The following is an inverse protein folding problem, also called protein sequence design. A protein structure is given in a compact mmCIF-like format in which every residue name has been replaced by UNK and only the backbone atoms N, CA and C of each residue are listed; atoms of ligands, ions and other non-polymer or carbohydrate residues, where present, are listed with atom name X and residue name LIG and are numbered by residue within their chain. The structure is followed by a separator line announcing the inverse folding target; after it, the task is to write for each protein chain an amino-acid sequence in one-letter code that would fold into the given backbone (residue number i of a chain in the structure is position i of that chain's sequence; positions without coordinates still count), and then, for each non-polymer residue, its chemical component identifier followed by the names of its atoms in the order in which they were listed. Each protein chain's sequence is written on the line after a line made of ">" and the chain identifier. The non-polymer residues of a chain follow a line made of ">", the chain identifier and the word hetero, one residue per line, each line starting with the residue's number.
data_IF_927008878831
#
_entry.id   IF_927008878831
#
_cell.length_a   1.000
_cell.length_b   1.000
_cell.length_c   1.000
_cell.angle_alpha   90.00
_cell.angle_beta   90.00
_cell.angle_gamma   90.00
#
_symmetry.space_group_name_H-M   'P 1'
#
loop_
_entity.id
_entity.type
_entity.pdbx_description
1 polymer ?
#
# COMPACT_ATOMS: atom_id res chain seq x y z
N UNK A 1 17.40 15.57 -3.68
CA UNK A 1 17.96 16.19 -2.91
C UNK A 1 18.36 15.20 -1.74
N UNK A 2 17.19 14.39 -1.26
CA UNK A 2 17.46 13.42 -0.27
C UNK A 2 16.62 11.76 -0.30
N UNK A 3 17.48 11.19 -0.15
CA UNK A 3 17.15 9.46 -0.24
C UNK A 3 16.15 9.58 0.41
N UNK A 4 15.03 8.43 0.47
CA UNK A 4 14.00 8.24 1.33
C UNK A 4 14.83 7.73 2.59
N UNK A 5 16.11 6.88 1.92
CA UNK A 5 16.59 6.16 3.37
C UNK A 5 17.63 7.39 4.13
N UNK A 6 18.15 8.52 3.48
CA UNK A 6 18.62 9.71 4.25
C UNK A 6 18.06 10.38 5.36
N UNK A 7 16.70 10.31 4.29
CA UNK A 7 15.46 10.91 5.31
C UNK A 7 14.99 10.62 6.15
N UNK A 8 14.74 8.78 6.48
CA UNK A 8 14.91 8.40 7.30
C UNK A 8 15.70 8.03 8.80
N UNK A 9 16.82 8.07 8.37
CA UNK A 9 18.26 8.41 8.82
C UNK A 9 17.97 9.60 9.77
N UNK A 10 17.87 10.63 9.21
CA UNK A 10 17.87 12.16 9.79
C UNK A 10 16.68 12.07 10.76
N UNK A 11 15.44 11.95 10.30
CA UNK A 11 14.34 11.95 11.36
C UNK A 11 14.47 10.75 12.52
N UNK A 12 14.83 9.65 12.35
CA UNK A 12 15.49 8.87 13.55
C UNK A 12 16.82 9.67 14.21
N UNK A 13 17.35 10.16 13.92
CA UNK A 13 18.62 11.16 14.58
C UNK A 13 17.70 12.25 15.38
N UNK A 14 17.18 13.13 14.78
CA UNK A 14 16.28 14.16 15.24
C UNK A 14 15.40 13.65 16.41
N UNK A 15 15.05 12.19 16.17
CA UNK A 15 13.48 12.20 17.11
C UNK A 15 14.72 11.46 18.57
N UNK A 16 16.12 11.21 18.37
CA UNK A 16 16.61 10.42 19.21
C UNK A 16 16.99 11.90 20.41
N UNK A 17 17.72 12.94 19.39
CA UNK A 17 18.29 14.26 19.89
C UNK A 17 17.11 14.72 21.12
N UNK A 18 15.86 14.44 20.01
CA UNK A 18 14.75 15.39 21.27
C UNK A 18 14.32 14.33 22.40
N UNK A 19 14.41 13.27 22.35
CA UNK A 19 14.68 12.08 23.47
C UNK A 19 15.28 12.61 24.23
N UNK A 20 16.62 12.71 24.16
CA UNK A 20 17.88 12.86 25.08
C UNK A 20 17.61 14.18 26.02
N UNK A 21 17.31 15.15 24.99
CA UNK A 21 16.72 16.32 25.29
C UNK A 21 15.81 16.95 26.29
N UNK A 22 14.55 15.84 26.18
CA UNK A 22 13.50 15.63 27.42
C UNK A 22 13.64 14.58 28.23
N UNK A 23 15.24 14.00 28.71
CA UNK A 23 15.44 13.42 29.38
C UNK A 23 14.25 11.60 29.45
N UNK A 24 14.02 11.29 28.32
CA UNK A 24 13.54 10.27 28.26
C UNK A 24 14.24 8.98 29.03
N UNK A 25 13.29 8.47 29.49
CA UNK A 25 14.00 7.45 30.78
C UNK A 25 14.67 6.38 29.23
N UNK A 26 15.77 5.84 30.42
CA UNK A 26 16.75 4.52 29.77
C UNK A 26 15.91 3.45 28.86
N UNK A 27 15.11 3.31 29.72
CA UNK A 27 14.35 1.68 29.69
C UNK A 27 13.21 2.10 28.09
N UNK A 28 12.74 3.00 28.29
CA UNK A 28 11.87 3.71 27.00
C UNK A 28 12.53 3.77 25.63
N UNK A 29 13.71 4.21 26.05
CA UNK A 29 14.71 3.89 24.64
C UNK A 29 15.01 3.01 24.16
N UNK A 30 15.34 2.25 25.15
CA UNK A 30 15.59 0.62 24.67
C UNK A 30 14.36 0.05 24.07
N UNK A 31 13.61 0.21 25.14
CA UNK A 31 11.91 -0.60 24.69
C UNK A 31 11.43 -0.21 23.10
N UNK A 32 11.89 1.47 22.85
CA UNK A 32 11.80 1.82 21.09
C UNK A 32 12.76 1.12 20.34
N UNK A 33 13.97 1.32 20.48
CA UNK A 33 14.55 0.01 19.79
C UNK A 33 15.10 -1.16 19.47
N UNK A 34 14.08 -1.76 20.29
CA UNK A 34 13.60 -3.57 20.51
C UNK A 34 12.64 -3.15 19.72
N UNK A 35 11.55 -2.29 19.60
CA UNK A 35 10.08 -2.34 18.95
C UNK A 35 10.75 -1.95 17.30
N UNK A 36 11.49 -1.12 17.05
CA UNK A 36 12.35 -0.67 15.83
C UNK A 36 12.63 -2.12 14.72
N UNK A 37 13.83 -3.13 15.88
CA UNK A 37 14.14 -3.66 16.02
C UNK A 37 12.95 -5.09 15.06
N UNK A 38 12.35 -5.45 16.38
CA UNK A 38 11.29 -6.10 15.89
C UNK A 38 10.39 -6.12 14.86
N UNK A 39 10.22 -4.90 14.40
CA UNK A 39 9.02 -4.36 13.50
C UNK A 39 9.66 -4.60 12.04
N UNK A 40 11.27 -3.73 11.64
CA UNK A 40 12.28 -4.12 10.97
C UNK A 40 12.30 -6.33 10.53
N UNK A 41 12.52 -6.45 11.65
CA UNK A 41 12.74 -8.22 11.48
C UNK A 41 11.49 -8.39 10.68
N UNK A 42 10.39 -8.65 10.98
CA UNK A 42 8.86 -8.94 10.62
C UNK A 42 8.63 -8.52 8.85
N UNK A 43 9.70 -6.60 8.58
CA UNK A 43 9.66 -6.66 7.08
C UNK A 43 10.10 -7.30 6.23
N UNK A 44 11.31 -7.67 6.75
CA UNK A 44 12.51 -8.32 5.94
C UNK A 44 12.05 -9.83 6.10
N UNK A 45 11.48 -10.02 7.03
CA UNK A 45 10.56 -11.42 6.52
C UNK A 45 9.57 -11.76 5.68
N UNK A 46 8.62 -10.36 5.85
CA UNK A 46 7.78 -10.27 4.43
C UNK A 46 8.66 -10.28 3.51
N UNK A 47 9.02 -9.54 3.22
CA UNK A 47 10.44 -9.24 2.04
C UNK A 47 11.07 -10.82 1.25
N UNK A 48 11.35 -11.70 2.21
CA UNK A 48 12.23 -12.57 2.25
C UNK A 48 10.65 -13.92 1.32
N UNK A 49 9.48 -13.38 1.94
CA UNK A 49 8.63 -14.42 1.95
C UNK A 49 8.28 -14.35 0.27
N UNK A 50 8.08 -12.78 0.20
CA UNK A 50 7.47 -12.24 -1.40
C UNK A 50 8.12 -12.63 -2.19
N UNK A 51 10.02 -12.54 -1.69
CA UNK A 51 11.19 -13.05 -3.10
C UNK A 51 10.55 -14.54 -3.35
N UNK A 52 10.66 -14.87 -2.37
CA UNK A 52 10.13 -16.77 -2.93
C UNK A 52 8.57 -16.97 -3.68
N UNK A 53 8.15 -16.42 -3.21
CA UNK A 53 6.41 -15.99 -3.67
C UNK A 53 6.54 -15.55 -5.16
N UNK A 54 7.45 -14.16 -5.30
CA UNK A 54 7.77 -13.90 -6.80
C UNK A 54 8.74 -14.81 -7.72
N UNK A 55 9.75 -15.79 -7.05
CA UNK A 55 10.14 -16.78 -8.11
C UNK A 55 9.11 -17.43 -8.41
N UNK A 56 8.47 -18.08 -7.50
CA UNK A 56 7.29 -19.09 -7.82
C UNK A 56 6.52 -18.47 -9.12
N UNK A 57 5.81 -17.47 -9.14
CA UNK A 57 4.95 -17.07 -9.71
C UNK A 57 5.55 -17.02 -11.31
N UNK A 58 7.11 -16.12 -11.11
CA UNK A 58 7.62 -16.16 -12.17
C UNK A 58 8.01 -17.20 -13.13
N UNK A 59 8.08 -18.50 -12.26
CA UNK A 59 8.05 -19.82 -12.94
C UNK A 59 7.35 -20.92 -13.13
N UNK A 60 5.76 -20.27 -12.60
CA UNK A 60 4.83 -20.90 -12.64
C UNK A 60 4.03 -20.17 -14.10
N UNK A 61 4.71 -19.06 -14.65
CA UNK A 61 4.26 -18.57 -16.12
C UNK A 61 2.50 -17.82 -15.52
N UNK A 62 2.00 -17.74 -14.17
CA UNK A 62 0.77 -17.13 -13.73
C UNK A 62 0.08 -15.85 -14.56
N UNK A 63 0.97 -15.27 -14.48
CA UNK A 63 1.37 -14.14 -15.01
C UNK A 63 0.90 -13.53 -16.46
N UNK A 64 2.02 -15.04 -17.51
CA UNK A 64 1.25 -15.09 -18.67
C UNK A 64 0.28 -15.48 -18.62
N UNK A 65 -0.27 -16.35 -18.40
CA UNK A 65 -1.76 -17.26 -18.14
C UNK A 65 -2.38 -16.24 -17.63
N UNK A 66 -2.47 -15.16 -17.37
CA UNK A 66 -3.85 -14.09 -17.12
C UNK A 66 -3.77 -13.63 -17.91
N UNK A 67 -2.54 -13.04 -18.66
CA UNK A 67 -2.53 -12.24 -19.55
C UNK A 67 -3.17 -12.86 -20.64
N UNK A 68 -2.98 -13.61 -20.87
CA UNK A 68 -3.60 -14.70 -22.09
C UNK A 68 -4.95 -14.50 -21.85
N UNK A 69 -5.74 -15.25 -20.38
CA UNK A 69 -7.08 -14.83 -20.13
C UNK A 69 -7.87 -13.90 -20.67
N UNK A 70 -7.23 -12.94 -20.32
CA UNK A 70 -7.74 -11.55 -20.52
C UNK A 70 -8.07 -10.81 -21.57
N UNK A 71 -7.14 -11.51 -22.57
CA UNK A 71 -7.06 -11.05 -23.79
C UNK A 71 -7.98 -12.16 -24.73
N UNK A 72 -7.98 -13.24 -24.05
CA UNK A 72 -9.19 -14.40 -25.10
C UNK A 72 -10.39 -13.80 -24.08
N UNK A 73 -10.83 -13.46 -23.16
CA UNK A 73 -12.01 -13.32 -22.58
C UNK A 73 -12.76 -11.40 -23.55
N UNK A 74 -11.95 -11.06 -23.98
CA UNK A 74 -12.62 -9.64 -24.68
C UNK A 74 -12.49 -8.66 -23.80
N UNK A 75 -12.24 -8.91 -22.71
CA UNK A 75 -12.07 -7.77 -21.62
C UNK A 75 -11.23 -6.21 -22.29
N UNK A 76 -11.91 -5.29 -22.42
CA UNK A 76 -11.13 -3.72 -22.47
C UNK A 76 -9.48 -3.31 -21.36
N UNK A 77 -8.62 -2.81 -21.79
CA UNK A 77 -8.00 -2.36 -20.74
C UNK A 77 -8.16 -2.16 -19.50
N UNK A 78 -9.04 -0.90 -20.04
CA UNK A 78 -10.05 -0.06 -18.38
C UNK A 78 -10.68 -0.74 -17.89
N UNK A 79 -11.43 -2.23 -18.23
CA UNK A 79 -11.88 -3.08 -17.63
C UNK A 79 -11.29 -3.94 -16.38
N UNK A 80 -9.88 -4.63 -17.22
CA UNK A 80 -8.84 -4.82 -16.53
C UNK A 80 -8.32 -4.37 -15.15
N UNK A 81 -8.05 -3.19 -15.61
CA UNK A 81 -7.63 -2.00 -14.10
C UNK A 81 -8.71 -2.04 -13.44
N UNK A 82 -9.63 -1.54 -13.81
CA UNK A 82 -10.78 -1.72 -12.70
C UNK A 82 -11.02 -2.74 -11.80
N UNK A 83 -11.16 -3.86 -12.09
CA UNK A 83 -11.23 -5.78 -11.91
C UNK A 83 -9.78 -5.57 -10.68
N UNK A 84 -8.62 -5.22 -11.26
CA UNK A 84 -7.37 -4.72 -10.16
C UNK A 84 -7.26 -4.62 -9.07
N UNK A 85 -8.31 -3.01 -9.45
CA UNK A 85 -8.27 -1.74 -8.55
C UNK A 85 -9.19 -2.36 -7.31
N UNK A 86 -10.76 -2.73 -8.11
CA UNK A 86 -11.59 -3.62 -6.93
C UNK A 86 -11.29 -4.82 -6.29
N UNK A 87 -9.96 -5.35 -6.77
CA UNK A 87 -9.38 -6.55 -6.42
C UNK A 87 -8.60 -5.69 -5.09
N UNK A 88 -7.76 -4.51 -4.91
CA UNK A 88 -6.76 -4.32 -4.61
C UNK A 88 -7.44 -3.76 -3.15
N UNK A 89 -8.85 -3.06 -3.48
CA UNK A 89 -10.01 -2.76 -1.94
C UNK A 89 -10.19 -3.90 -1.62
N UNK A 90 -10.39 -4.69 -1.98
CA UNK A 90 -10.80 -5.94 -1.20
C UNK A 90 -9.70 -6.60 -0.39
N UNK A 91 -8.55 -6.42 -1.30
CA UNK A 91 -7.30 -7.19 0.03
C UNK A 91 -6.84 -6.21 0.65
N UNK A 92 -7.29 -5.10 0.84
CA UNK A 92 -6.86 -4.02 1.65
C UNK A 92 -7.67 -4.11 2.60
N UNK A 93 -8.96 -4.40 2.49
CA UNK A 93 -9.94 -5.04 3.75
C UNK A 93 -8.97 -5.83 4.82
N UNK A 94 -8.23 -6.83 4.53
CA UNK A 94 -7.65 -8.06 5.31
C UNK A 94 -5.98 -7.80 5.32
N UNK A 95 -5.29 -7.38 4.53
CA UNK A 95 -3.77 -7.21 4.42
C UNK A 95 -3.49 -5.83 5.13
N UNK A 96 -2.31 -5.91 5.52
CA UNK A 96 -1.38 -5.05 5.68
C UNK A 96 -0.50 -4.38 3.79
N UNK A 97 -1.02 -2.80 4.29
CA UNK A 97 -0.49 -2.09 2.63
C UNK A 97 1.16 -2.99 2.24
N UNK A 98 1.99 -3.25 2.87
CA UNK A 98 3.58 -3.20 2.35
C UNK A 98 3.78 -4.69 1.93
N UNK A 99 2.96 -5.62 2.71
CA UNK A 99 2.47 -7.28 2.22
C UNK A 99 1.44 -7.10 0.95
N UNK A 100 0.50 -6.70 0.97
CA UNK A 100 -0.31 -6.68 0.12
C UNK A 100 0.79 -6.33 -1.94
N UNK A 101 1.10 -4.89 -1.45
CA UNK A 101 1.76 -4.53 -3.19
C UNK A 101 2.92 -5.49 -2.97
N UNK A 102 3.46 -5.44 -2.64
CA UNK A 102 4.96 -6.95 -2.29
C UNK A 102 4.41 -8.13 -3.03
N UNK A 103 3.46 -8.88 -2.78
CA UNK A 103 2.74 -10.20 -3.81
C UNK A 103 2.17 -10.12 -4.51
N UNK A 104 1.53 -8.99 -4.74
CA UNK A 104 0.13 -8.27 -5.49
C UNK A 104 1.21 -7.64 -7.41
N UNK A 105 2.10 -7.05 -6.68
CA UNK A 105 2.91 -5.99 -7.90
C UNK A 105 3.56 -7.09 -8.88
N UNK A 106 4.56 -8.47 -8.58
CA UNK A 106 4.77 -9.56 -9.31
C UNK A 106 3.93 -9.85 -10.39
N UNK A 107 2.37 -10.12 -9.87
CA UNK A 107 1.34 -10.72 -10.91
C UNK A 107 0.61 -9.85 -11.78
N UNK A 108 0.42 -8.17 -11.03
CA UNK A 108 -0.32 -7.80 -12.03
C UNK A 108 0.75 -6.61 -12.70
N UNK A 109 1.88 -6.82 -12.62
CA UNK A 109 2.82 -5.58 -13.48
C UNK A 109 3.09 -6.10 -14.81
N UNK A 110 2.74 -7.22 -15.20
CA UNK A 110 2.79 -7.23 -16.54
C UNK A 110 1.63 -7.63 -17.23
N UNK A 111 0.64 -7.74 -16.53
CA UNK A 111 -0.72 -7.49 -17.28
C UNK A 111 -0.82 -6.03 -17.47
N UNK A 112 -0.74 -5.18 -16.46
CA UNK A 112 -0.67 -3.63 -16.93
C UNK A 112 0.12 -3.10 -18.19
N UNK A 113 1.26 -3.32 -18.25
CA UNK A 113 2.40 -3.34 -19.44
C UNK A 113 1.91 -3.97 -20.70
N UNK A 114 1.02 -5.16 -20.54
CA UNK A 114 0.72 -5.74 -21.91
C UNK A 114 -0.68 -5.17 -22.27
N UNK A 115 -1.26 -4.44 -20.94
CA UNK A 115 -2.75 -3.51 -21.32
C UNK A 115 -2.31 -1.99 -21.74
N UNK A 116 -0.97 -2.04 -21.71
CA UNK A 116 -0.55 -0.68 -22.60
C UNK A 116 -0.57 0.51 -21.66
N UNK A 117 -0.71 0.42 -20.11
CA UNK A 117 -0.67 1.51 -19.30
C UNK A 117 0.49 1.82 -18.70
N UNK A 118 1.10 2.90 -18.07
CA UNK A 118 2.15 3.47 -17.55
C UNK A 118 2.76 2.46 -16.22
N UNK A 119 3.93 2.07 -15.99
CA UNK A 119 4.13 1.20 -14.86
C UNK A 119 3.73 2.25 -13.69
N UNK A 120 4.34 3.47 -13.74
CA UNK A 120 4.70 4.67 -12.64
C UNK A 120 3.44 5.33 -12.29
N UNK A 121 2.92 5.22 -13.34
CA UNK A 121 0.92 5.73 -13.15
C UNK A 121 0.12 4.61 -12.06
N UNK A 122 0.32 3.04 -12.66
CA UNK A 122 0.18 2.33 -11.92
C UNK A 122 0.50 2.06 -11.01
N UNK A 123 1.49 2.23 -10.30
CA UNK A 123 1.92 2.49 -9.20
C UNK A 123 1.79 3.06 -8.12
N UNK A 124 1.51 4.67 -8.33
CA UNK A 124 0.82 6.12 -7.38
C UNK A 124 -0.83 5.19 -7.05
N UNK A 125 -1.50 4.63 -8.41
CA UNK A 125 -2.90 4.05 -8.23
C UNK A 125 -2.86 3.28 -7.38
N UNK A 126 -2.57 2.25 -7.45
CA UNK A 126 -2.36 0.84 -6.67
C UNK A 126 -2.34 0.87 -4.96
N UNK A 127 -0.62 2.52 -4.68
CA UNK A 127 -1.02 2.48 -3.49
C UNK A 127 -1.99 3.59 -3.12
N UNK A 128 -2.79 4.28 -3.91
CA UNK A 128 -3.86 4.99 -3.25
C UNK A 128 -5.14 4.11 -3.38
N UNK A 129 -5.14 2.94 -3.51
CA UNK A 129 -5.97 1.88 -3.84
C UNK A 129 -6.09 1.16 -2.69
N UNK A 130 -4.85 0.96 -2.06
CA UNK A 130 -4.36 -0.10 -0.71
C UNK A 130 -4.82 0.57 0.01
N UNK A 131 -4.37 2.23 0.47
CA UNK A 131 -4.53 2.43 1.69
C UNK A 131 -6.41 3.15 1.33
N UNK A 132 -6.88 3.46 0.51
CA UNK A 132 -8.19 3.69 0.92
C UNK A 132 -9.41 1.88 1.04
N UNK A 133 -8.81 0.96 0.56
CA UNK A 133 -8.93 -0.80 1.28
C UNK A 133 -8.81 -0.69 2.57
N UNK A 134 -7.47 -0.04 3.12
CA UNK A 134 -7.53 -0.58 4.53
C UNK A 134 -8.20 0.74 5.47
N UNK A 135 -8.78 1.36 4.81
CA UNK A 135 -10.13 1.98 5.64
C UNK A 135 -11.22 2.02 4.98
N UNK A 136 -11.83 1.16 4.43
CA UNK A 136 -12.85 0.94 3.63
C UNK A 136 -13.81 0.18 4.64
N UNK A 137 -15.05 0.17 5.22
CA UNK A 137 -15.79 -0.32 5.78
C UNK A 137 -16.35 -1.91 4.95
N UNK A 138 -16.28 -3.21 5.58
CA UNK A 138 -17.04 -3.09 6.73
C UNK A 138 -15.38 -4.09 7.73
N UNK A 139 -14.49 -4.07 7.38
CA UNK A 139 -13.38 -4.50 7.91
C UNK A 139 -12.28 -3.41 7.80
N UNK A 140 -11.65 -2.73 7.23
CA UNK A 140 -11.03 -1.91 7.10
C UNK A 140 -9.52 -1.98 8.16
N UNK A 141 -8.32 -2.83 8.06
CA UNK A 141 -7.65 -3.03 9.00
C UNK A 141 -7.45 -1.80 10.41
N UNK A 142 -6.97 -0.51 9.37
CA UNK A 142 -6.94 0.59 10.41
C UNK A 142 -8.06 1.29 10.95
N UNK A 143 -9.18 0.89 11.03
CA UNK A 143 -10.36 1.12 11.97
C UNK A 143 -10.45 0.23 13.04
N UNK A 144 -9.35 -1.19 12.91
CA UNK A 144 -9.64 -1.97 14.22
C UNK A 144 -8.14 -1.61 15.22
N UNK A 145 -6.76 -0.62 14.58
CA UNK A 145 -6.18 0.27 14.84
C UNK A 145 -7.24 1.08 15.57
N UNK A 146 -7.60 1.77 15.25
CA UNK A 146 -8.49 3.23 15.75
C UNK A 146 -9.49 2.72 17.14
N UNK A 147 -10.34 1.70 16.69
CA UNK A 147 -10.88 1.03 17.64
C UNK A 147 -9.98 0.69 19.30
N UNK A 148 -9.06 0.36 19.00
CA UNK A 148 -8.31 -0.26 20.22
C UNK A 148 -7.60 0.66 20.96
N UNK A 149 -7.78 2.28 20.15
CA UNK A 149 -7.14 3.44 21.00
C UNK A 149 -8.06 3.96 21.18
N UNK A 150 -9.27 3.84 21.09
CA UNK A 150 -10.68 5.01 21.12
C UNK A 150 -11.43 3.93 22.44
N UNK A 151 -10.84 4.28 23.86
CA UNK A 151 -11.70 3.62 25.13
C UNK A 151 -13.44 4.14 24.45
N UNK A 152 -14.10 3.09 24.61
CA UNK A 152 -15.71 3.06 24.82
C UNK A 152 -15.97 3.54 23.41
N UNK A 153 -15.90 3.78 22.33
CA UNK A 153 -16.18 4.40 21.01
C UNK A 153 -16.81 2.98 20.21
N UNK A 154 -18.20 2.72 20.03
CA UNK A 154 -18.58 1.36 19.26
C UNK A 154 -17.74 1.62 17.63
N UNK A 155 -17.67 0.00 17.17
CA UNK A 155 -17.15 0.24 15.79
C UNK A 155 -17.67 0.97 14.73
N UNK A 156 -19.24 0.74 15.16
CA UNK A 156 -19.97 1.87 14.01
C UNK A 156 -20.01 2.82 13.98
N UNK A 157 -19.71 3.70 14.88
CA UNK A 157 -19.51 5.34 14.76
C UNK A 157 -18.31 5.63 14.59
N UNK A 158 -17.37 4.64 14.47
CA UNK A 158 -15.44 4.78 13.83
C UNK A 158 -15.97 4.60 12.49
N UNK A 159 -16.66 3.64 11.90
CA UNK A 159 -16.75 2.94 10.66
C UNK A 159 -17.69 4.35 9.40
N UNK A 160 -18.85 4.84 10.42
CA UNK A 160 -19.56 6.27 10.07
C UNK A 160 -18.30 7.50 9.80
N UNK A 161 -17.87 7.57 11.13
CA UNK A 161 -16.85 8.87 10.36
C UNK A 161 -15.55 8.45 9.69
N UNK A 162 -15.21 7.57 9.11
CA UNK A 162 -14.70 7.70 8.42
C UNK A 162 -14.97 7.44 6.92
N UNK A 163 -16.42 7.53 6.63
CA UNK A 163 -16.57 7.47 4.89
C UNK A 163 -17.18 8.51 4.42
N UNK A 164 -16.85 9.46 5.02
CA UNK A 164 -16.61 10.98 4.50
C UNK A 164 -14.95 10.92 4.00
N UNK A 165 -14.30 10.85 4.36
CA UNK A 165 -12.57 10.24 4.14
C UNK A 165 -12.51 9.47 2.74
N UNK A 166 -13.67 7.89 3.45
CA UNK A 166 -13.38 6.74 1.87
C UNK A 166 -13.98 7.71 0.56
N UNK A 167 -14.83 8.44 0.59
CA UNK A 167 -15.36 9.19 -0.77
C UNK A 167 -14.52 10.47 -0.79
N UNK A 168 -13.89 11.18 -0.22
CA UNK A 168 -12.43 11.84 -0.01
C UNK A 168 -11.59 10.98 -1.48
N UNK A 169 -10.91 10.14 -1.29
CA UNK A 169 -10.09 8.78 -1.41
C UNK A 169 -10.78 8.22 -2.53
N UNK A 170 -11.81 8.29 -2.82
CA UNK A 170 -12.68 8.08 -4.11
C UNK A 170 -12.27 8.89 -5.11
N UNK A 171 -12.59 9.93 -4.86
CA UNK A 171 -12.81 10.78 -5.69
C UNK A 171 -11.32 10.97 -6.08
N UNK A 172 -10.20 11.27 -5.30
CA UNK A 172 -8.67 11.37 -5.68
C UNK A 172 -8.15 10.32 -6.60
N UNK A 173 -8.93 8.63 -6.33
CA UNK A 173 -8.28 8.15 -7.39
C UNK A 173 -9.05 8.20 -8.67
N UNK A 174 -10.36 8.89 -8.43
CA UNK A 174 -10.92 9.00 -10.11
C UNK A 174 -10.74 10.24 -10.74
N UNK A 175 -10.08 11.18 -10.03
CA UNK A 175 -9.03 12.43 -10.73
C UNK A 175 -7.44 11.84 -11.42
N UNK A 176 -7.34 10.83 -10.34
CA UNK A 176 -5.92 10.44 -10.89
C UNK A 176 -5.97 9.19 -12.00
N UNK A 177 -7.50 8.58 -12.22
CA UNK A 177 -7.34 8.21 -13.62
C UNK A 177 -7.73 8.95 -14.61
N UNK A 178 -8.62 9.77 -14.17
CA UNK A 178 -8.73 10.79 -15.61
C UNK A 178 -7.78 11.54 -15.85
N UNK A 179 -6.72 11.77 -15.32
CA UNK A 179 -5.53 12.58 -15.74
C UNK A 179 -4.33 12.12 -14.89
N UNK A 180 -3.39 11.06 -15.61
CA UNK A 180 -2.66 10.41 -15.46
C UNK A 180 -1.58 11.40 -15.19
N UNK A 181 -1.38 12.57 -16.31
CA UNK A 181 -0.47 13.49 -15.78
C UNK A 181 0.05 14.18 -14.67
N UNK A 182 -1.20 14.13 -13.56
CA UNK A 182 -0.60 14.37 -12.27
C UNK A 182 0.18 13.52 -12.13
N UNK A 183 -0.04 12.05 -11.60
CA UNK A 183 1.74 11.48 -11.33
C UNK A 183 2.48 11.53 -11.79
N UNK A 184 2.48 11.87 -13.62
CA UNK A 184 3.97 11.78 -14.57
C UNK A 184 4.43 13.02 -14.14
N UNK A 185 3.78 14.40 -14.09
CA UNK A 185 4.44 15.54 -14.28
C UNK A 185 5.72 15.26 -13.84
N UNK A 186 5.99 14.93 -12.65
CA UNK A 186 7.41 14.99 -12.29
C UNK A 186 8.60 13.91 -12.51
N UNK A 187 8.25 13.02 -13.04
CA UNK A 187 9.10 11.84 -13.64
C UNK A 187 9.49 12.53 -14.73
N UNK A 188 9.02 13.42 -15.51
CA UNK A 188 9.64 13.84 -17.33
C UNK A 188 8.69 12.36 -18.11
N UNK A 189 7.82 12.13 -17.88
CA UNK A 189 6.89 11.23 -18.72
C UNK A 189 5.87 11.70 -19.41
N UNK A 190 5.48 12.67 -19.72
CA UNK A 190 4.57 13.46 -20.38
C UNK A 190 4.60 13.46 -21.87
#
# INVERSE_FOLDING_TARGET
>A
FFTPTEAGGVGAALALIFALWRRTPRADLVAAFTEAIVSSGAIFLILIGAEVFGFVLSTSQLSNALVGFLNDSGFTSWQVLLAILVFYVILGCFMESLAMILLTVPIFFPVILANGFDPIWFGVIAVVTVELGMITPPVGMNLFMVKSASRGVPLTRIMAGVVPFVVADLIRLGILLAVPAISLLLTGRL
#
